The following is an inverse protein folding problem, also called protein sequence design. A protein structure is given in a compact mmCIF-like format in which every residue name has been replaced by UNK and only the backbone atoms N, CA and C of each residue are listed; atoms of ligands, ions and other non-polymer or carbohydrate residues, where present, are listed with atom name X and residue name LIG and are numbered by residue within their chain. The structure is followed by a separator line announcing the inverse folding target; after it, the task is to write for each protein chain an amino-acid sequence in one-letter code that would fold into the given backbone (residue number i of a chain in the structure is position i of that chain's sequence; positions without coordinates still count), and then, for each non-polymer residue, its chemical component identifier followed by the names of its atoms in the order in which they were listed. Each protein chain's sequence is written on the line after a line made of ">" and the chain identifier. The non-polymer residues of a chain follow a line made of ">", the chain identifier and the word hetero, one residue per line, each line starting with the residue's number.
data_IF_447931247116
#
_entry.id   IF_447931247116
#
_cell.length_a   1.000
_cell.length_b   1.000
_cell.length_c   1.000
_cell.angle_alpha   90.00
_cell.angle_beta   90.00
_cell.angle_gamma   90.00
#
_symmetry.space_group_name_H-M   'P 1'
#
loop_
_entity.id
_entity.type
_entity.pdbx_description
1 polymer ?
#
# COMPACT_ATOMS: atom_id res chain seq x y z
N UNK A 1 4.47 20.09 24.80
CA UNK A 1 5.83 19.71 24.58
C UNK A 1 5.79 18.47 24.54
N UNK A 2 5.79 17.06 22.93
CA UNK A 2 5.61 16.36 23.55
C UNK A 2 7.23 15.87 23.97
N UNK A 3 6.98 14.29 24.74
CA UNK A 3 7.96 13.81 25.93
C UNK A 3 8.34 12.59 24.81
N UNK A 4 9.94 12.34 24.51
CA UNK A 4 10.03 11.45 24.33
C UNK A 4 10.20 10.25 25.19
N UNK A 5 9.97 9.08 24.10
CA UNK A 5 9.56 8.07 24.47
C UNK A 5 8.17 7.41 24.84
N UNK A 6 7.48 8.44 25.54
CA UNK A 6 5.97 8.41 25.53
C UNK A 6 4.75 8.81 24.86
N UNK A 7 4.96 9.55 23.41
CA UNK A 7 4.31 9.76 22.76
C UNK A 7 3.96 8.60 21.70
N UNK A 8 3.05 8.26 21.39
CA UNK A 8 2.75 6.87 20.16
C UNK A 8 2.08 8.21 19.31
N UNK A 9 1.94 8.19 18.15
CA UNK A 9 1.25 8.94 16.95
C UNK A 9 0.94 7.87 15.85
N UNK A 10 -0.68 7.85 15.58
CA UNK A 10 -0.85 6.79 14.44
C UNK A 10 -1.12 7.66 13.45
N UNK A 11 -0.89 7.68 12.12
CA UNK A 11 -1.09 8.32 10.45
C UNK A 11 -2.14 7.09 10.03
N UNK A 12 -2.77 7.43 9.59
CA UNK A 12 -3.45 6.76 8.10
C UNK A 12 -3.73 7.55 7.04
N UNK A 13 -3.00 7.42 5.57
CA UNK A 13 -3.19 7.99 4.39
C UNK A 13 -3.31 6.71 3.28
N UNK A 14 -3.35 7.62 1.99
CA UNK A 14 -3.83 6.76 1.10
C UNK A 14 -2.08 5.81 0.34
N UNK A 15 -1.87 5.06 0.15
CA UNK A 15 -0.46 4.26 0.39
C UNK A 15 -0.59 4.11 -1.35
N UNK A 16 0.51 4.64 -2.24
CA UNK A 16 1.29 4.30 -3.27
C UNK A 16 1.49 2.34 -3.33
N UNK A 17 1.79 2.32 -2.25
CA UNK A 17 2.18 1.11 -2.46
C UNK A 17 1.65 -0.44 -2.60
N UNK A 18 -0.13 0.35 -2.04
CA UNK A 18 -1.29 -0.48 -2.24
C UNK A 18 -1.47 -0.53 -3.87
N UNK A 19 -0.77 0.32 -4.56
CA UNK A 19 -1.44 0.28 -5.93
C UNK A 19 -0.87 -0.49 -6.49
N UNK A 20 0.32 -0.86 -6.23
CA UNK A 20 1.02 -1.87 -6.98
C UNK A 20 0.66 -3.11 -7.19
N UNK A 21 0.09 -3.60 -5.87
CA UNK A 21 -1.06 -5.17 -5.69
C UNK A 21 -2.66 -4.81 -6.65
N UNK A 22 -2.67 -4.18 -7.46
CA UNK A 22 -3.76 -3.97 -8.01
C UNK A 22 -5.00 -3.90 -7.34
N UNK A 23 -5.33 -3.21 -5.94
CA UNK A 23 -6.73 -3.43 -5.36
C UNK A 23 -7.54 -2.69 -6.31
N UNK A 24 -8.95 -3.24 -6.64
CA UNK A 24 -9.96 -2.62 -6.96
C UNK A 24 -9.80 -3.29 -8.91
N UNK A 25 -9.84 -4.72 -9.03
CA UNK A 25 -9.16 -5.22 -10.48
C UNK A 25 -7.99 -4.20 -11.08
N UNK A 26 -7.28 -3.67 -10.29
CA UNK A 26 -6.30 -3.43 -10.62
C UNK A 26 -6.13 -1.59 -11.63
N UNK A 27 -7.32 -1.27 -11.71
CA UNK A 27 -7.75 0.24 -12.29
C UNK A 27 -7.08 1.50 -10.81
N UNK A 28 -5.81 1.58 -11.51
CA UNK A 28 -5.22 2.97 -10.76
C UNK A 28 -5.61 3.88 -11.26
N UNK A 29 -6.16 4.62 -11.72
CA UNK A 29 -6.64 5.51 -11.83
C UNK A 29 -8.68 5.69 -11.04
N UNK A 30 -9.50 4.18 -11.02
CA UNK A 30 -10.17 4.19 -9.97
C UNK A 30 -9.75 4.44 -8.55
N UNK A 31 -8.52 3.51 -8.35
CA UNK A 31 -7.56 3.74 -7.12
C UNK A 31 -7.77 5.40 -6.66
N UNK A 32 -7.33 6.19 -7.30
CA UNK A 32 -7.13 7.75 -7.56
C UNK A 32 -8.49 8.17 -6.93
N UNK A 33 -8.86 8.21 -5.63
CA UNK A 33 -10.04 8.88 -5.34
C UNK A 33 -10.06 10.53 -5.10
N UNK A 34 -10.77 11.25 -5.29
CA UNK A 34 -11.30 12.49 -5.66
C UNK A 34 -10.90 13.16 -4.18
N UNK A 35 -11.60 12.80 -3.13
CA UNK A 35 -10.99 13.62 -1.65
C UNK A 35 -9.61 13.30 -1.39
N UNK A 36 -8.74 12.49 -1.77
CA UNK A 36 -7.40 12.31 -1.61
C UNK A 36 -6.36 13.04 -1.99
N UNK A 37 -6.06 14.32 -1.85
CA UNK A 37 -5.47 14.78 -2.97
C UNK A 37 -3.99 14.35 -2.68
N UNK A 38 -3.61 13.87 -1.77
CA UNK A 38 -2.00 13.29 -1.71
C UNK A 38 -2.16 11.56 -0.86
N UNK A 39 -1.04 11.57 -2.03
CA UNK A 39 -0.97 10.07 -1.48
C UNK A 39 0.34 9.61 -1.21
N UNK A 40 0.95 8.73 -0.61
CA UNK A 40 2.40 9.01 -0.19
C UNK A 40 2.69 7.21 -0.42
N UNK A 41 3.68 7.34 -0.38
CA UNK A 41 4.82 5.76 -0.13
C UNK A 41 5.13 5.27 0.91
N UNK A 42 4.91 4.40 1.27
CA UNK A 42 5.62 3.92 2.79
C UNK A 42 6.63 4.51 3.56
N UNK A 43 7.89 4.60 2.66
CA UNK A 43 9.29 4.98 2.48
C UNK A 43 9.28 6.67 3.01
N UNK A 44 8.24 7.42 2.41
CA UNK A 44 8.44 8.87 2.69
C UNK A 44 7.31 9.10 3.45
N UNK A 45 7.04 8.90 3.99
CA UNK A 45 5.86 8.93 5.14
C UNK A 45 7.24 8.42 6.25
N UNK A 46 7.87 7.43 6.44
CA UNK A 46 9.04 7.11 7.23
C UNK A 46 10.18 8.25 7.45
N UNK A 47 10.94 8.63 5.97
CA UNK A 47 11.09 9.56 6.18
C UNK A 47 11.34 10.75 6.75
N UNK A 48 9.82 11.36 6.23
CA UNK A 48 9.33 12.49 7.21
C UNK A 48 9.06 12.24 8.50
N UNK A 49 8.51 11.56 8.71
CA UNK A 49 8.36 11.23 10.31
C UNK A 49 9.44 11.22 10.79
N UNK A 50 10.80 10.64 10.61
CA UNK A 50 11.84 10.77 11.19
C UNK A 50 13.00 11.89 11.14
N UNK A 51 12.29 12.55 10.54
CA UNK A 51 12.67 14.64 10.76
C UNK A 51 12.39 14.87 11.67
N UNK A 52 10.98 14.77 11.68
CA UNK A 52 10.64 15.21 12.78
C UNK A 52 10.68 14.65 14.30
N UNK A 53 11.78 13.67 14.38
CA UNK A 53 12.08 13.47 15.39
C UNK A 53 11.03 11.85 16.22
N UNK A 54 10.21 11.49 15.21
CA UNK A 54 9.78 9.92 15.03
C UNK A 54 10.22 8.75 15.02
N UNK A 55 10.30 7.79 15.56
CA UNK A 55 10.68 6.08 14.88
C UNK A 55 9.56 5.56 14.23
N UNK A 56 9.44 4.59 13.41
CA UNK A 56 8.47 3.56 12.95
C UNK A 56 8.58 2.41 14.31
N UNK A 57 7.28 2.18 14.65
CA UNK A 57 7.03 1.14 15.45
C UNK A 57 5.97 0.24 14.59
N UNK A 58 5.40 0.42 13.66
CA UNK A 58 4.62 -0.12 12.55
C UNK A 58 4.33 0.62 11.71
N UNK A 59 4.07 0.66 10.25
CA UNK A 59 3.94 0.89 9.09
C UNK A 59 3.96 -0.31 7.79
N UNK A 60 2.26 -0.42 7.07
CA UNK A 60 2.08 -1.02 6.44
C UNK A 60 2.14 -0.58 4.99
N UNK A 61 1.61 -1.12 3.96
CA UNK A 61 1.83 -0.52 2.35
C UNK A 61 0.34 0.13 2.20
N UNK A 62 -0.61 -0.05 3.08
CA UNK A 62 -1.66 0.90 3.28
C UNK A 62 -1.31 2.61 3.76
N UNK A 63 -0.59 2.19 4.70
CA UNK A 63 -0.05 3.51 5.23
C UNK A 63 -0.41 4.05 6.60
N UNK A 64 -0.68 2.85 7.07
CA UNK A 64 -1.20 2.81 8.61
C UNK A 64 -0.66 2.64 9.31
N UNK A 65 -0.04 3.52 10.40
CA UNK A 65 1.17 3.90 10.50
C UNK A 65 1.10 3.89 12.15
N UNK A 66 2.52 3.46 12.84
CA UNK A 66 2.45 3.63 14.86
C UNK A 66 4.00 4.26 14.71
N UNK A 67 4.11 5.66 14.59
CA UNK A 67 5.47 6.22 15.57
C UNK A 67 5.38 6.58 16.57
N UNK A 68 6.85 6.46 17.37
CA UNK A 68 6.83 6.75 18.64
C UNK A 68 8.02 8.27 18.31
N UNK A 69 7.23 9.38 19.29
CA UNK A 69 8.39 10.29 19.37
C UNK A 69 9.48 10.00 20.41
N UNK A 70 10.67 10.02 19.94
CA UNK A 70 12.26 9.85 20.76
C UNK A 70 12.66 11.41 20.58
N UNK A 71 12.09 12.14 19.61
CA UNK A 71 13.08 13.36 19.91
C UNK A 71 14.20 13.93 18.90
N UNK A 72 14.75 12.13 18.40
CA UNK A 72 16.41 11.78 17.50
C UNK A 72 15.87 12.16 15.68
N UNK A 73 16.12 13.43 15.42
CA UNK A 73 16.05 14.09 14.27
C UNK A 73 16.95 13.65 13.34
N UNK A 74 16.29 12.65 12.25
CA UNK A 74 16.97 13.09 10.89
C UNK A 74 17.40 14.12 10.08
N UNK A 75 18.63 14.43 9.92
CA UNK A 75 19.32 15.74 9.40
C UNK A 75 19.56 15.19 7.48
N UNK A 76 19.87 14.34 7.42
CA UNK A 76 19.79 13.69 6.05
C UNK A 76 18.33 13.52 5.24
N UNK A 77 18.28 14.22 4.33
CA UNK A 77 16.58 13.91 3.18
C UNK A 77 17.69 12.94 1.99
N UNK A 78 16.14 12.26 2.07
CA UNK A 78 16.49 10.89 0.92
C UNK A 78 15.60 11.75 0.06
N UNK A 79 16.07 11.68 -1.59
CA UNK A 79 15.54 12.17 -2.79
C UNK A 79 14.94 10.81 -2.98
N UNK A 80 13.44 10.78 -2.68
CA UNK A 80 13.11 9.51 -3.18
C UNK A 80 12.25 9.95 -4.79
N UNK A 81 11.71 10.70 -5.45
CA UNK A 81 11.38 11.19 -6.44
C UNK A 81 11.20 9.90 -7.65
N UNK A 82 12.57 9.43 -7.72
CA UNK A 82 13.04 8.23 -8.80
C UNK A 82 12.02 7.27 -8.36
N UNK A 83 12.46 6.75 -6.92
CA UNK A 83 11.56 5.42 -6.60
C UNK A 83 10.26 5.73 -6.64
N UNK A 84 9.47 6.83 -6.21
CA UNK A 84 8.32 7.22 -6.10
C UNK A 84 7.49 7.12 -7.31
N UNK A 85 8.16 7.82 -8.93
CA UNK A 85 7.95 7.56 -10.13
C UNK A 85 8.03 6.15 -10.88
N UNK A 86 9.21 5.28 -10.66
CA UNK A 86 9.24 3.89 -10.29
C UNK A 86 8.11 2.95 -10.46
N UNK A 87 7.91 3.26 -8.90
CA UNK A 87 6.81 2.80 -8.75
C UNK A 87 5.30 2.81 -9.21
N UNK A 88 5.18 4.05 -9.24
CA UNK A 88 3.75 4.46 -10.05
C UNK A 88 4.09 3.99 -11.58
N UNK A 89 5.26 4.10 -12.17
CA UNK A 89 5.44 3.30 -13.56
C UNK A 89 4.87 1.68 -13.62
N UNK A 90 5.64 1.08 -12.11
CA UNK A 90 5.07 -0.41 -12.17
C UNK A 90 3.25 -0.62 -12.08
N UNK A 91 2.78 0.15 -11.25
CA UNK A 91 1.24 0.37 -11.13
C UNK A 91 0.54 0.64 -12.36
N UNK A 92 1.35 1.31 -12.97
CA UNK A 92 0.57 1.59 -14.72
C UNK A 92 0.96 0.53 -15.29
N UNK A 93 1.76 0.22 -16.03
CA UNK A 93 2.39 -1.23 -16.30
C UNK A 93 1.20 -2.81 -16.15
N UNK A 94 1.54 -2.16 -14.75
CA UNK A 94 0.51 -3.50 -14.31
C UNK A 94 -1.27 -3.75 -14.47
N UNK A 95 -1.58 -2.24 -14.60
CA UNK A 95 -2.67 -1.64 -15.31
C UNK A 95 -3.58 -3.31 -16.31
N UNK A 96 -2.97 -2.60 -17.40
CA UNK A 96 -3.46 -3.35 -18.60
C UNK A 96 -3.45 -5.19 -18.27
N UNK A 97 -2.67 -5.46 -17.40
CA UNK A 97 -2.94 -6.85 -17.37
C UNK A 97 -3.88 -6.83 -16.45
N UNK A 98 -3.88 -6.41 -15.07
CA UNK A 98 -5.35 -6.64 -14.23
C UNK A 98 -6.93 -6.80 -14.84
N UNK A 99 -6.44 -5.38 -16.06
CA UNK A 99 -7.95 -4.83 -16.69
C UNK A 99 -8.27 -6.23 -17.94
N UNK A 100 -7.14 -6.59 -18.27
CA UNK A 100 -7.71 -8.09 -19.41
C UNK A 100 -8.02 -8.86 -18.59
N UNK A 101 -7.07 -9.61 -17.16
CA UNK A 101 -7.48 -10.76 -16.55
C UNK A 101 -9.14 -10.59 -15.93
N UNK A 102 -9.36 -9.21 -15.26
CA UNK A 102 -10.50 -8.84 -15.07
C UNK A 102 -11.59 -9.45 -16.05
N UNK A 103 -11.52 -8.61 -17.35
CA UNK A 103 -12.45 -8.70 -18.39
C UNK A 103 -12.36 -10.26 -19.10
N UNK A 104 -11.73 -11.10 -18.90
CA UNK A 104 -11.70 -12.33 -18.95
C UNK A 104 -12.23 -13.18 -18.10
N UNK A 105 -11.98 -12.96 -16.65
CA UNK A 105 -12.69 -13.38 -15.72
C UNK A 105 -14.45 -13.30 -15.77
N UNK A 106 -14.81 -11.65 -16.11
CA UNK A 106 -16.12 -11.47 -16.69
C UNK A 106 -16.59 -11.94 -17.44
N UNK A 107 -15.96 -12.49 -17.94
CA UNK A 107 -16.92 -13.73 -19.54
C UNK A 107 -16.70 -14.66 -18.80
N UNK A 108 -15.77 -15.69 -18.09
CA UNK A 108 -16.18 -16.77 -17.73
C UNK A 108 -17.51 -17.55 -16.76
N UNK A 109 -18.65 -18.22 -16.99
CA UNK A 109 -19.69 -18.44 -16.28
C UNK A 109 -19.39 -18.95 -14.82
N UNK A 110 -19.90 -18.20 -14.07
CA UNK A 110 -20.18 -18.46 -12.76
C UNK A 110 -19.60 -20.19 -12.38
N UNK A 111 -20.55 -20.65 -12.96
CA UNK A 111 -20.28 -22.17 -13.05
C UNK A 111 -19.21 -22.73 -13.26
N UNK A 112 -18.37 -22.28 -13.97
CA UNK A 112 -16.71 -22.18 -14.13
C UNK A 112 -15.94 -22.05 -12.73
N UNK A 113 -16.30 -20.96 -12.76
CA UNK A 113 -15.43 -20.13 -11.53
C UNK A 113 -15.64 -20.78 -10.31
N UNK A 114 -16.86 -21.42 -10.22
CA UNK A 114 -17.10 -21.84 -9.04
C UNK A 114 -16.65 -23.74 -8.48
N UNK A 115 -16.76 -23.90 -9.99
CA UNK A 115 -15.56 -25.39 -9.88
C UNK A 115 -13.87 -25.33 -9.71
N UNK A 116 -13.47 -23.97 -10.32
CA UNK A 116 -12.30 -23.75 -10.18
C UNK A 116 -11.73 -23.49 -8.47
N UNK A 117 -13.01 -22.85 -8.03
CA UNK A 117 -12.81 -22.39 -6.73
C UNK A 117 -12.67 -23.55 -5.87
N UNK A 118 -13.44 -25.41 -6.54
CA UNK A 118 -13.20 -26.21 -5.01
C UNK A 118 -12.61 -26.75 -5.43
N UNK A 119 -11.67 -27.18 -6.55
CA UNK A 119 -10.56 -27.43 -7.05
C UNK A 119 -9.36 -26.86 -6.00
N UNK A 120 -9.30 -25.65 -5.57
CA UNK A 120 -8.52 -24.70 -5.24
C UNK A 120 -8.30 -24.88 -3.59
N UNK A 121 -9.43 -25.20 -3.04
CA UNK A 121 -9.25 -25.58 -1.62
C UNK A 121 -8.33 -26.88 -1.23
N UNK A 122 -7.42 -26.46 -0.39
CA UNK A 122 -6.74 -27.61 0.39
C UNK A 122 -7.46 -28.01 0.89
N UNK A 123 -7.45 -29.37 0.89
CA UNK A 123 -7.95 -30.77 2.03
C UNK A 123 -7.58 -30.06 3.24
N UNK A 124 -7.98 -29.57 4.17
CA UNK A 124 -7.84 -29.75 5.44
C UNK A 124 -7.69 -31.08 6.15
N UNK A 125 -6.24 -31.40 6.32
CA UNK A 125 -5.83 -32.81 6.63
C UNK A 125 -5.71 -32.28 8.02
N UNK A 126 -6.96 -32.67 8.84
CA UNK A 126 -7.20 -33.20 10.29
C UNK A 126 -5.85 -33.96 10.40
N UNK A 127 -5.04 -33.57 11.25
CA UNK A 127 -4.50 -34.14 12.65
C UNK A 127 -4.98 -33.94 14.09
#
# INVERSE_FOLDING_TARGET
>A
IQKPNQTLTYLEFPGIDSLKKGRRDGDLLGDIYFPHVHYFASYVIEDIMSRYGFEKVYLDSEIKGIFRYTGKKKTTVANNFLRVKNDLEIAENNRFRYTALSHIRKSIPSALLNLFRKIRKPKKTFE
#
